data_IF_784708939172
#
_entry.id   IF_784708939172
#
_cell.length_a   1.000
_cell.length_b   1.000
_cell.length_c   1.000
_cell.angle_alpha   90.00
_cell.angle_beta   90.00
_cell.angle_gamma   90.00
#
_symmetry.space_group_name_H-M   'P 1'
#
loop_
_entity.id
_entity.type
_entity.pdbx_description
1 polymer ?
#
# COMPACT_ATOMS: atom_id res chain seq x y z
N UNK A 1 7.41 -16.02 39.93
CA UNK A 1 8.91 -15.64 39.45
C UNK A 1 8.86 -14.44 39.73
N UNK A 2 10.09 -14.14 40.47
CA UNK A 2 10.23 -12.61 41.59
C UNK A 2 11.24 -11.90 40.78
N UNK A 3 11.18 -10.66 41.04
CA UNK A 3 12.60 -9.70 40.26
C UNK A 3 13.64 -9.76 39.87
N UNK A 4 14.32 -10.71 40.94
CA UNK A 4 15.06 -11.38 40.95
C UNK A 4 15.82 -12.01 39.84
N UNK A 5 14.44 -13.53 39.60
CA UNK A 5 14.39 -14.16 38.61
C UNK A 5 14.38 -13.34 37.09
N UNK A 6 13.40 -12.14 36.85
CA UNK A 6 13.34 -11.76 35.82
C UNK A 6 14.82 -11.17 35.31
N UNK A 7 15.67 -10.60 36.51
CA UNK A 7 16.59 -9.62 36.43
C UNK A 7 17.71 -10.61 35.65
N UNK A 8 17.91 -11.71 36.11
CA UNK A 8 19.20 -12.93 36.06
C UNK A 8 18.45 -13.18 34.05
N UNK A 9 16.61 -13.66 33.89
CA UNK A 9 16.83 -13.78 32.79
C UNK A 9 16.89 -12.81 31.77
N UNK A 10 16.80 -11.62 31.93
CA UNK A 10 16.90 -10.82 30.84
C UNK A 10 18.52 -10.12 31.14
N UNK A 11 19.42 -10.55 32.00
CA UNK A 11 20.94 -10.50 31.60
C UNK A 11 21.25 -11.72 30.83
N UNK A 12 20.96 -12.85 30.69
CA UNK A 12 21.42 -14.01 30.21
C UNK A 12 20.74 -13.98 28.85
N UNK A 13 19.61 -13.25 28.57
CA UNK A 13 18.67 -13.23 27.52
C UNK A 13 19.96 -11.89 26.49
N UNK A 14 19.94 -10.57 27.20
CA UNK A 14 21.13 -9.99 26.71
C UNK A 14 22.06 -10.73 25.80
N UNK A 15 22.66 -11.66 26.63
CA UNK A 15 23.69 -12.55 26.18
C UNK A 15 23.80 -13.21 25.71
N UNK A 16 22.70 -13.62 24.77
CA UNK A 16 22.64 -13.99 23.50
C UNK A 16 21.68 -15.64 23.94
N UNK A 17 21.62 -16.06 25.05
CA UNK A 17 21.66 -17.08 25.73
C UNK A 17 19.97 -17.58 25.27
N UNK A 18 19.58 -18.75 24.80
CA UNK A 18 18.10 -19.22 24.24
C UNK A 18 17.25 -19.26 25.85
N UNK A 19 16.10 -18.74 25.67
CA UNK A 19 15.00 -18.81 26.51
C UNK A 19 14.74 -20.23 27.43
N UNK A 20 15.09 -20.90 26.70
CA UNK A 20 14.87 -22.76 27.05
C UNK A 20 16.05 -22.85 28.08
N UNK A 21 17.51 -22.23 27.75
CA UNK A 21 18.37 -22.98 28.55
C UNK A 21 18.73 -21.98 29.48
N UNK A 22 17.97 -20.28 29.45
CA UNK A 22 18.13 -19.95 30.88
C UNK A 22 16.82 -20.42 32.09
N UNK A 23 15.89 -21.21 31.27
CA UNK A 23 15.21 -22.31 32.24
C UNK A 23 16.04 -23.33 32.70
N UNK A 24 17.03 -24.05 31.98
CA UNK A 24 17.73 -25.14 32.71
C UNK A 24 18.23 -24.37 33.45
N UNK A 25 18.86 -23.72 33.56
CA UNK A 25 20.04 -23.27 34.42
C UNK A 25 19.37 -23.00 35.69
N UNK A 26 17.99 -22.39 35.65
CA UNK A 26 17.67 -22.41 36.93
C UNK A 26 17.07 -23.63 37.52
N UNK A 27 16.83 -24.60 36.89
CA UNK A 27 16.38 -25.76 37.16
C UNK A 27 17.74 -26.16 38.08
N UNK A 28 18.93 -26.13 37.19
CA UNK A 28 19.92 -26.68 37.87
C UNK A 28 20.74 -25.91 39.20
N UNK A 29 20.33 -24.49 38.99
CA UNK A 29 21.11 -23.85 40.21
C UNK A 29 19.85 -24.64 41.57
N UNK A 30 18.91 -24.98 41.05
CA UNK A 30 17.61 -25.28 42.00
C UNK A 30 17.18 -26.82 42.43
N UNK A 31 18.22 -27.51 41.71
CA UNK A 31 18.21 -28.89 41.91
C UNK A 31 16.97 -29.60 41.01
N UNK A 32 16.03 -28.89 41.10
CA UNK A 32 14.80 -29.45 40.43
C UNK A 32 13.75 -28.25 40.02
N UNK A 33 12.97 -28.97 39.10
CA UNK A 33 11.75 -28.10 38.18
C UNK A 33 10.99 -27.51 39.55
N UNK A 34 10.98 -28.45 40.08
CA UNK A 34 9.42 -28.12 41.22
C UNK A 34 10.62 -26.70 42.29
N UNK A 35 10.97 -27.25 42.54
CA UNK A 35 11.74 -25.96 43.07
C UNK A 35 11.92 -24.92 42.53
N UNK A 36 11.95 -24.21 41.39
CA UNK A 36 12.29 -23.07 40.32
C UNK A 36 11.07 -22.34 40.54
N UNK A 37 9.28 -22.57 41.16
CA UNK A 37 8.47 -22.13 41.24
C UNK A 37 7.90 -20.67 40.44
N UNK A 38 8.33 -21.17 39.40
CA UNK A 38 7.58 -20.84 37.86
C UNK A 38 7.75 -21.69 36.63
N UNK A 39 7.07 -21.68 35.95
CA UNK A 39 7.50 -22.45 34.52
C UNK A 39 8.26 -21.50 33.31
N UNK A 40 8.19 -22.79 32.64
CA UNK A 40 8.84 -22.19 31.00
C UNK A 40 8.06 -21.36 30.48
N UNK A 41 6.85 -21.52 30.55
CA UNK A 41 5.85 -20.40 30.30
C UNK A 41 5.47 -19.09 30.71
N UNK A 42 5.73 -18.91 31.84
CA UNK A 42 5.92 -17.70 32.66
C UNK A 42 6.91 -16.63 32.16
N UNK A 43 8.07 -17.33 31.71
CA UNK A 43 9.36 -16.53 31.04
C UNK A 43 9.00 -16.06 29.66
N UNK A 44 8.26 -17.01 28.66
CA UNK A 44 7.52 -16.38 27.92
C UNK A 44 6.87 -15.47 27.75
N UNK A 45 5.86 -15.30 28.70
CA UNK A 45 4.91 -14.59 29.26
C UNK A 45 5.15 -13.25 29.15
N UNK A 46 6.36 -12.96 30.29
CA UNK A 46 6.56 -12.48 30.71
C UNK A 46 7.57 -11.54 29.66
N UNK A 47 8.46 -12.35 28.71
CA UNK A 47 9.38 -11.85 27.19
C UNK A 47 8.18 -11.00 26.60
N UNK A 48 6.89 -11.73 26.50
CA UNK A 48 6.03 -10.97 25.43
C UNK A 48 5.22 -9.78 26.52
N UNK A 49 5.37 -9.71 27.48
CA UNK A 49 4.49 -8.58 27.91
C UNK A 49 5.41 -7.48 27.96
N UNK A 50 7.11 -7.68 28.02
CA UNK A 50 8.47 -6.88 28.04
C UNK A 50 8.03 -6.12 26.48
N UNK A 51 7.88 -6.97 25.40
CA UNK A 51 7.54 -6.85 24.21
C UNK A 51 6.51 -6.09 24.01
N UNK A 52 5.48 -6.00 24.49
CA UNK A 52 4.19 -5.38 24.20
C UNK A 52 4.08 -3.99 25.24
N UNK A 53 5.04 -3.85 26.08
CA UNK A 53 5.45 -2.56 26.77
C UNK A 53 6.67 -1.20 25.94
N UNK A 54 6.88 -1.88 24.70
CA UNK A 54 8.20 -1.42 24.08
C UNK A 54 7.34 -0.51 22.67
N UNK A 55 6.53 0.76 23.07
CA UNK A 55 5.60 1.35 22.38
C UNK A 55 6.84 1.82 20.83
N UNK A 56 8.54 1.22 21.05
CA UNK A 56 8.83 1.93 20.18
C UNK A 56 8.20 1.31 18.67
N UNK A 57 8.01 0.52 18.09
CA UNK A 57 7.45 0.42 17.16
C UNK A 57 6.70 1.71 16.62
N UNK A 58 5.48 1.85 17.42
CA UNK A 58 4.33 3.02 17.47
C UNK A 58 5.14 4.26 17.05
N UNK A 59 5.97 4.45 18.34
CA UNK A 59 6.64 5.81 18.45
C UNK A 59 7.73 6.28 16.75
N UNK A 60 8.52 4.95 16.16
CA UNK A 60 8.68 5.23 14.80
C UNK A 60 7.87 4.97 13.94
N UNK A 61 6.73 4.72 13.79
CA UNK A 61 5.41 4.59 12.94
C UNK A 61 4.65 5.64 12.99
N UNK A 62 4.96 6.40 14.21
CA UNK A 62 4.23 7.43 14.25
C UNK A 62 4.89 8.99 13.80
N UNK A 63 6.50 8.84 13.89
CA UNK A 63 7.77 9.38 13.36
C UNK A 63 7.67 9.57 11.28
N UNK A 64 7.20 8.64 11.04
CA UNK A 64 7.37 7.93 10.12
C UNK A 64 6.23 8.75 9.53
N UNK A 65 4.88 8.25 9.72
CA UNK A 65 4.03 9.11 9.26
C UNK A 65 3.56 10.71 9.13
N UNK A 66 4.11 11.35 10.26
CA UNK A 66 4.77 12.99 10.58
C UNK A 66 5.61 13.64 9.19
N UNK A 67 6.56 12.68 9.56
CA UNK A 67 7.62 12.61 7.90
C UNK A 67 7.26 12.65 6.70
N UNK A 68 6.22 12.06 6.60
CA UNK A 68 5.53 12.15 5.37
C UNK A 68 4.60 13.04 4.91
N UNK A 69 4.21 13.67 5.62
CA UNK A 69 2.85 14.57 6.35
C UNK A 69 3.74 16.21 5.68
N UNK A 70 5.61 16.07 6.00
CA UNK A 70 6.45 17.19 5.91
C UNK A 70 6.71 17.22 4.32
N UNK A 71 6.48 16.10 3.39
CA UNK A 71 6.54 15.52 2.22
C UNK A 71 5.33 15.72 1.24
N UNK A 72 4.43 15.84 2.14
CA UNK A 72 2.95 15.45 0.92
C UNK A 72 2.50 16.32 1.84
N UNK A 73 1.78 17.52 1.88
CA UNK A 73 0.44 18.37 2.45
C UNK A 73 -0.76 17.79 2.28
N UNK A 74 -1.05 16.91 1.42
CA UNK A 74 -2.32 16.22 1.57
C UNK A 74 -1.98 14.81 2.15
N UNK A 75 -1.62 14.44 2.64
CA UNK A 75 -1.31 12.80 3.21
C UNK A 75 -2.70 13.02 4.16
N UNK A 76 -3.02 12.34 4.26
CA UNK A 76 -4.09 12.12 5.22
C UNK A 76 -4.08 10.90 6.41
N UNK A 77 -3.60 10.94 7.75
CA UNK A 77 -3.62 9.72 8.50
C UNK A 77 -4.67 9.91 9.51
N UNK A 78 -5.72 8.96 9.47
CA UNK A 78 -6.80 8.55 10.70
C UNK A 78 -5.71 7.78 11.51
N UNK A 79 -5.98 7.53 12.89
CA UNK A 79 -5.59 6.53 13.95
C UNK A 79 -6.54 6.78 14.83
N UNK A 80 -6.68 5.44 15.92
CA UNK A 80 -8.12 5.24 17.08
C UNK A 80 -7.07 5.43 18.11
N UNK A 81 -6.57 6.31 19.02
CA UNK A 81 -5.40 6.63 20.01
C UNK A 81 -6.17 5.57 21.09
N UNK A 82 -6.05 4.42 21.38
CA UNK A 82 -5.88 3.36 22.00
C UNK A 82 -5.12 1.53 21.96
N UNK A 83 -4.39 1.54 21.21
CA UNK A 83 -3.73 1.01 20.65
C UNK A 83 -3.38 1.10 19.17
N UNK A 84 -2.35 1.10 18.37
CA UNK A 84 -2.16 1.81 17.14
C UNK A 84 -3.07 -0.05 16.04
N UNK A 85 -3.89 -0.33 16.40
CA UNK A 85 -4.57 -1.43 15.60
C UNK A 85 -5.19 -1.40 14.01
N UNK A 86 -5.57 0.31 14.17
CA UNK A 86 -5.86 0.27 12.85
C UNK A 86 -5.30 1.69 12.53
N UNK A 87 -4.49 1.67 11.65
CA UNK A 87 -3.94 2.83 10.69
C UNK A 87 -4.55 3.17 9.64
N UNK A 88 -4.82 3.95 9.12
CA UNK A 88 -5.87 4.48 7.78
C UNK A 88 -4.78 6.02 7.49
N UNK A 89 -4.58 5.32 6.26
CA UNK A 89 -3.49 6.76 5.97
C UNK A 89 -3.66 6.89 3.83
N UNK A 90 -3.65 7.43 3.49
CA UNK A 90 -3.33 7.84 2.06
C UNK A 90 -2.85 8.83 1.58
N UNK A 91 -2.08 9.18 0.66
CA UNK A 91 -1.39 10.08 0.26
C UNK A 91 -1.95 10.76 -0.42
N UNK A 92 -1.67 12.39 -0.86
CA UNK A 92 -2.47 13.31 -1.71
C UNK A 92 -2.61 12.80 -3.01
N UNK A 93 -1.66 12.07 -3.76
CA UNK A 93 -1.60 11.31 -5.09
C UNK A 93 -2.72 10.10 -4.87
N UNK A 94 -2.90 9.41 -4.00
CA UNK A 94 -3.65 7.79 -3.97
C UNK A 94 -5.34 9.25 -3.95
N UNK A 95 -5.33 10.65 -3.16
CA UNK A 95 -6.49 10.84 -3.06
C UNK A 95 -6.90 11.11 -4.33
N UNK A 96 -6.15 12.21 -5.04
CA UNK A 96 -6.58 12.32 -6.42
C UNK A 96 -6.95 11.38 -7.32
N UNK A 97 -6.05 9.75 -7.04
CA UNK A 97 -6.17 8.92 -8.06
C UNK A 97 -7.65 8.42 -7.49
N UNK A 98 -8.23 8.53 -6.61
CA UNK A 98 -9.52 7.72 -5.78
C UNK A 98 -10.79 8.76 -6.43
N UNK A 99 -10.13 10.13 -6.27
CA UNK A 99 -11.49 10.57 -7.14
C UNK A 99 -11.79 10.85 -8.62
N UNK A 100 -10.38 10.46 -9.25
CA UNK A 100 -10.43 10.39 -10.72
C UNK A 100 -10.88 8.73 -11.11
N UNK A 101 -10.34 7.38 -10.38
CA UNK A 101 -10.60 6.61 -10.46
C UNK A 101 -11.95 5.69 -9.62
N UNK A 102 -12.99 6.31 -8.83
CA UNK A 102 -13.77 5.53 -7.72
C UNK A 102 -12.62 4.51 -6.66
N UNK A 103 -13.70 3.63 -5.99
CA UNK A 103 -13.38 2.43 -5.83
C UNK A 103 -12.87 1.51 -6.92
N UNK A 104 -11.41 1.64 -7.13
CA UNK A 104 -10.89 0.54 -8.15
C UNK A 104 -10.05 -0.93 -6.73
N UNK A 105 -11.33 -1.84 -6.83
CA UNK A 105 -11.07 -2.88 -6.17
C UNK A 105 -10.24 -3.69 -7.41
N UNK A 106 -9.29 -4.42 -7.40
CA UNK A 106 -8.33 -5.11 -8.20
C UNK A 106 -9.22 -6.59 -8.40
N UNK A 107 -10.04 -6.65 -9.00
CA UNK A 107 -10.70 -7.88 -9.66
C UNK A 107 -9.64 -8.31 -10.92
N UNK A 108 -9.05 -9.29 -11.22
CA UNK A 108 -8.08 -9.60 -12.32
C UNK A 108 -9.43 -10.32 -13.39
N UNK A 109 -10.57 -9.57 -13.86
CA UNK A 109 -11.09 -10.65 -14.43
C UNK A 109 -12.04 -9.24 -15.46
N UNK A 110 -11.36 -8.62 -16.74
CA UNK A 110 -12.00 -7.99 -17.60
C UNK A 110 -12.07 -8.24 -18.86
N UNK A 111 -13.09 -8.89 -19.81
CA UNK A 111 -13.52 -9.26 -21.24
C UNK A 111 -13.16 -8.09 -22.29
N UNK A 112 -12.64 -9.02 -23.19
CA UNK A 112 -12.07 -8.41 -24.26
C UNK A 112 -12.81 -7.58 -25.16
N UNK A 113 -12.18 -6.26 -25.74
CA UNK A 113 -12.78 -5.61 -26.44
C UNK A 113 -12.27 -5.33 -27.71
N UNK A 114 -13.27 -4.80 -29.11
CA UNK A 114 -12.79 -5.06 -30.57
C UNK A 114 -11.60 -4.31 -30.43
N UNK A 115 -10.92 -3.34 -30.46
CA UNK A 115 -10.03 -2.56 -30.50
C UNK A 115 -8.58 -3.28 -29.66
N UNK A 116 -8.33 -4.16 -30.08
CA UNK A 116 -7.25 -5.09 -29.50
C UNK A 116 -5.57 -4.70 -29.74
N UNK A 117 -5.67 -3.58 -29.48
CA UNK A 117 -4.17 -3.31 -30.33
C UNK A 117 -3.22 -2.24 -28.58
N UNK A 118 -4.01 -1.40 -27.88
CA UNK A 118 -3.49 -1.11 -26.74
C UNK A 118 -3.24 -1.85 -25.61
N UNK A 119 -3.98 -3.16 -25.83
CA UNK A 119 -3.42 -3.71 -24.84
C UNK A 119 -2.57 -4.94 -25.03
N UNK A 120 -2.17 -5.36 -26.11
CA UNK A 120 -1.59 -6.49 -26.26
C UNK A 120 -0.02 -6.24 -26.55
N UNK A 121 0.46 -4.84 -25.89
CA UNK A 121 1.85 -4.21 -26.45
C UNK A 121 1.91 -4.98 -24.81
N UNK A 122 1.65 -5.53 -23.54
CA UNK A 122 2.56 -5.53 -22.94
C UNK A 122 1.80 -6.86 -21.91
N UNK A 123 2.80 -8.09 -22.39
CA UNK A 123 2.32 -9.38 -22.37
C UNK A 123 2.47 -9.78 -20.77
N UNK A 124 3.00 -9.33 -19.89
CA UNK A 124 2.70 -9.61 -18.15
C UNK A 124 2.67 -8.37 -17.44
N UNK A 125 1.50 -7.77 -17.55
CA UNK A 125 0.95 -6.79 -16.70
C UNK A 125 -0.59 -6.94 -16.62
N UNK A 126 -1.24 -7.49 -15.40
CA UNK A 126 -2.51 -7.65 -15.70
C UNK A 126 -3.23 -6.53 -15.74
N UNK A 127 -4.04 -6.18 -16.24
CA UNK A 127 -5.15 -5.99 -17.08
C UNK A 127 -5.37 -3.86 -16.86
N UNK A 128 -5.89 -4.04 -15.11
CA UNK A 128 -5.81 -3.27 -14.20
C UNK A 128 -4.63 -2.14 -13.87
N UNK A 129 -3.26 -2.90 -13.72
CA UNK A 129 -1.79 -2.00 -13.56
C UNK A 129 -2.20 -1.22 -14.54
N UNK A 130 -2.01 -2.05 -16.03
CA UNK A 130 -1.72 -0.79 -17.05
C UNK A 130 -2.94 0.23 -17.58
N UNK A 131 -4.45 0.49 -17.47
CA UNK A 131 -5.10 1.21 -17.31
C UNK A 131 -4.71 2.29 -16.27
N UNK A 132 -4.28 2.18 -14.88
CA UNK A 132 -4.56 2.99 -14.01
C UNK A 132 -2.92 3.92 -14.56
N UNK A 133 -1.62 3.63 -14.82
CA UNK A 133 -0.54 3.86 -15.15
C UNK A 133 -0.89 4.65 -16.61
N UNK A 134 -1.57 4.30 -17.54
CA UNK A 134 -2.12 5.14 -18.65
C UNK A 134 -3.37 6.37 -18.88
N UNK A 135 -4.03 6.20 -18.05
CA UNK A 135 -5.24 7.57 -17.02
C UNK A 135 -3.90 8.40 -16.26
N UNK A 136 -2.88 8.05 -15.69
CA UNK A 136 -2.38 8.36 -14.89
C UNK A 136 -1.07 9.23 -15.78
N UNK A 137 -0.76 8.99 -17.07
CA UNK A 137 0.01 9.30 -18.00
C UNK A 137 -0.98 10.35 -18.59
N UNK A 138 -1.76 10.20 -18.83
CA UNK A 138 -3.04 11.39 -19.38
C UNK A 138 -2.78 12.44 -18.68
N UNK A 139 -3.21 12.01 -17.07
CA UNK A 139 -3.77 12.92 -16.45
C UNK A 139 -2.43 13.74 -16.15
N UNK A 140 -1.16 13.11 -15.80
CA UNK A 140 0.48 14.12 -16.02
C UNK A 140 0.63 15.09 -17.15
N UNK A 141 0.29 14.65 -18.15
CA UNK A 141 0.14 15.59 -19.63
C UNK A 141 -0.33 16.39 -20.10
N UNK A 142 -1.41 16.07 -19.95
CA UNK A 142 -2.54 17.00 -20.34
C UNK A 142 -3.25 18.14 -19.34
N UNK A 143 -2.83 17.61 -18.60
CA UNK A 143 -3.43 18.46 -16.94
C UNK A 143 -5.08 18.71 -17.29
N UNK A 144 -5.64 18.06 -17.86
CA UNK A 144 -7.18 18.84 -18.23
C UNK A 144 -7.74 17.23 -18.07
N UNK A 145 -8.72 17.80 -16.80
CA UNK A 145 -9.63 16.82 -15.90
C UNK A 145 -10.26 16.52 -16.84
N UNK A 146 -11.75 17.60 -17.23
CA UNK A 146 -12.44 17.33 -18.10
C UNK A 146 -11.82 16.34 -19.63
N UNK A 147 -10.74 16.07 -20.16
CA UNK A 147 -10.19 15.17 -21.38
C UNK A 147 -9.93 14.03 -20.41
N UNK A 148 -9.53 14.30 -19.40
CA UNK A 148 -9.01 12.91 -18.27
C UNK A 148 -10.79 12.20 -18.51
N UNK A 149 -11.87 12.72 -18.28
CA UNK A 149 -12.90 12.04 -17.98
C UNK A 149 -13.30 11.10 -19.26
N UNK A 150 -13.43 12.27 -20.53
CA UNK A 150 -13.62 11.80 -21.74
C UNK A 150 -12.72 11.22 -22.45
N UNK A 151 -11.21 10.52 -22.12
CA UNK A 151 -10.57 9.95 -21.94
C UNK A 151 -10.91 8.65 -21.77
N UNK A 152 -11.27 8.45 -20.34
CA UNK A 152 -11.84 6.75 -19.47
C UNK A 152 -12.88 6.38 -20.67
N UNK A 153 -14.15 7.66 -20.93
CA UNK A 153 -15.56 6.89 -21.84
C UNK A 153 -14.77 6.24 -22.76
N UNK A 154 -14.27 6.87 -23.61
CA UNK A 154 -13.72 6.60 -24.95
C UNK A 154 -12.85 5.16 -25.20
N UNK A 155 -11.95 4.83 -23.60
CA UNK A 155 -11.12 3.43 -23.25
C UNK A 155 -12.20 2.27 -22.59
N UNK A 156 -12.83 2.52 -21.64
CA UNK A 156 -14.06 2.10 -20.97
C UNK A 156 -15.36 1.24 -21.74
N UNK A 157 -15.79 2.75 -22.27
CA UNK A 157 -16.71 2.43 -23.58
C UNK A 157 -17.05 0.89 -24.45
N UNK A 158 -18.35 0.48 -24.34
CA UNK A 158 -18.21 -0.37 -25.07
C UNK A 158 -18.97 0.25 -26.61
N UNK A 159 -17.85 0.66 -27.33
CA UNK A 159 -17.52 1.38 -28.31
C UNK A 159 -17.40 0.92 -30.13
N UNK A 160 -18.09 1.20 -30.72
CA UNK A 160 -17.95 0.57 -31.91
C UNK A 160 -16.69 1.82 -32.76
N UNK A 161 -15.86 1.53 -33.92
CA UNK A 161 -14.90 2.06 -34.54
C UNK A 161 -15.81 3.50 -34.92
N UNK A 162 -16.30 3.84 -35.38
CA UNK A 162 -17.38 5.23 -35.49
C UNK A 162 -17.35 5.80 -34.32
N UNK A 163 -17.98 5.60 -33.48
CA UNK A 163 -18.22 5.99 -32.02
C UNK A 163 -17.20 6.45 -31.34
N UNK A 164 -16.08 5.76 -30.69
CA UNK A 164 -14.76 6.01 -30.61
C UNK A 164 -14.23 7.31 -31.38
N UNK A 165 -14.22 7.12 -32.88
CA UNK A 165 -13.70 8.87 -33.26
C UNK A 165 -14.55 9.32 -32.95
N UNK A 166 -15.45 9.46 -33.12
CA UNK A 166 -16.67 10.62 -32.76
C UNK A 166 -16.39 11.14 -31.38
N UNK A 167 -16.10 10.32 -30.35
CA UNK A 167 -16.09 10.51 -29.31
C UNK A 167 -14.57 11.24 -29.07
N UNK A 168 -14.08 10.82 -29.52
CA UNK A 168 -12.22 11.50 -29.58
C UNK A 168 -11.96 12.64 -29.68
N UNK A 169 -12.55 13.01 -31.43
CA UNK A 169 -12.77 14.04 -32.06
C UNK A 169 -13.59 15.10 -30.83
N UNK A 170 -14.47 14.70 -30.15
CA UNK A 170 -15.19 15.81 -29.59
C UNK A 170 -14.09 16.19 -28.42
N UNK A 171 -13.92 15.11 -27.60
CA UNK A 171 -13.05 15.29 -26.70
C UNK A 171 -11.72 16.44 -26.63
N UNK A 172 -11.45 15.81 -27.76
CA UNK A 172 -10.06 17.11 -28.57
C UNK A 172 -10.47 18.61 -28.92
N UNK A 173 -11.60 18.21 -29.49
CA UNK A 173 -11.76 19.76 -29.68
C UNK A 173 -12.50 20.42 -28.22
N UNK A 174 -13.14 19.68 -27.60
CA UNK A 174 -14.31 20.46 -26.56
C UNK A 174 -12.89 20.89 -25.84
N UNK A 175 -11.64 20.50 -25.79
CA UNK A 175 -10.70 20.13 -24.36
C UNK A 175 -9.79 21.51 -25.03
N UNK A 176 -10.04 21.27 -26.33
CA UNK A 176 -8.65 22.87 -27.13
C UNK A 176 -7.69 22.05 -27.43
N UNK A 177 -7.41 20.63 -27.39
CA UNK A 177 -6.25 19.85 -27.20
C UNK A 177 -5.46 19.56 -29.21
N UNK A 178 -6.31 20.43 -29.97
CA UNK A 178 -5.99 20.59 -31.36
C UNK A 178 -4.43 20.84 -31.57
N UNK A 179 -3.62 20.42 -31.86
CA UNK A 179 -2.48 20.62 -32.68
C UNK A 179 -1.46 19.98 -31.46
N UNK A 180 -1.78 19.25 -30.10
CA UNK A 180 -1.09 18.90 -29.15
C UNK A 180 -0.54 17.75 -29.54
N UNK A 181 0.62 17.64 -29.99
CA UNK A 181 1.53 16.74 -30.27
C UNK A 181 1.36 15.54 -29.80
N UNK A 182 1.33 15.56 -28.08
CA UNK A 182 1.47 14.20 -27.16
C UNK A 182 -0.19 13.58 -27.33
N UNK A 183 -1.15 14.22 -27.26
CA UNK A 183 -2.71 13.83 -27.61
C UNK A 183 -2.44 13.22 -29.29
N UNK A 184 -1.90 13.82 -30.07
CA UNK A 184 -1.80 13.62 -31.56
C UNK A 184 -1.12 11.84 -31.34
N UNK A 185 0.93 12.40 -30.81
CA UNK A 185 1.02 10.52 -30.45
C UNK A 185 0.21 9.95 -30.23
N UNK A 186 -0.24 9.66 -28.75
CA UNK A 186 -1.46 9.38 -28.32
C UNK A 186 -2.24 8.35 -29.04
N UNK A 187 -3.34 9.15 -29.85
CA UNK A 187 -3.60 8.89 -30.91
C UNK A 187 -3.68 7.91 -31.77
N UNK A 188 -2.09 8.27 -32.86
CA UNK A 188 -1.36 7.64 -33.39
C UNK A 188 -1.13 6.08 -33.20
N UNK A 189 -0.66 5.82 -31.69
CA UNK A 189 -0.67 4.69 -31.31
C UNK A 189 -1.92 3.22 -31.11
N UNK A 190 -3.21 3.89 -31.87
CA UNK A 190 -3.81 2.92 -31.89
C UNK A 190 -4.05 1.87 -33.27
N UNK A 191 -3.04 2.71 -34.10
CA UNK A 191 -2.99 1.75 -35.07
C UNK A 191 -1.27 1.13 -35.57
N UNK A 192 -0.85 0.97 -34.32
CA UNK A 192 0.72 0.33 -34.21
C UNK A 192 0.20 -1.03 -33.42
#
# INVERSE_FOLDING_TARGET
MNDGDVKQMRRMRKSGIPTCKIYDSFVSQRGSYDMVGFCKKDMYNKIERDRRGQDGDVKEAEKFLISLGFKDPKLYCGHKVDRLLHIFWCDGMSQIDYDIFGDVAFDATYGRNKYKYLIESFPNCSSSIMWVAFIRNVTCNVRNERFSKLFKECMLGDLDIEQFEQKWASAVEGCHLGGNVWVEELYNKKEM
#
